data_IF_244826729580
#
_entry.id   IF_244826729580
#
_cell.length_a   1.000
_cell.length_b   1.000
_cell.length_c   1.000
_cell.angle_alpha   90.00
_cell.angle_beta   90.00
_cell.angle_gamma   90.00
#
_symmetry.space_group_name_H-M   'P 1'
#
loop_
_entity.id
_entity.type
_entity.pdbx_description
1 polymer ?
#
# COMPACT_ATOMS: atom_id res chain seq x y z
N UNK A 1 14.94 -9.53 39.05
CA UNK A 1 15.06 -10.53 38.51
C UNK A 1 16.06 -11.14 37.32
N UNK A 2 17.17 -12.42 37.90
CA UNK A 2 18.45 -12.34 37.20
C UNK A 2 17.67 -12.91 35.62
N UNK A 3 18.74 -12.44 34.48
CA UNK A 3 18.23 -12.75 33.20
C UNK A 3 19.12 -14.01 33.38
N UNK A 4 18.04 -15.65 32.19
CA UNK A 4 19.18 -16.70 32.48
C UNK A 4 20.35 -16.78 31.41
N UNK A 5 21.48 -16.71 32.05
CA UNK A 5 22.75 -16.96 31.12
C UNK A 5 22.60 -17.26 29.41
N UNK A 6 21.97 -18.03 29.20
CA UNK A 6 21.35 -18.33 27.96
C UNK A 6 20.74 -17.47 26.79
N UNK A 7 20.18 -16.55 27.38
CA UNK A 7 19.91 -15.07 26.71
C UNK A 7 21.35 -14.66 26.61
N UNK A 8 22.02 -14.22 27.29
CA UNK A 8 23.23 -13.55 26.88
C UNK A 8 24.36 -14.15 26.12
N UNK A 9 23.96 -15.49 25.99
CA UNK A 9 24.73 -16.84 24.97
C UNK A 9 23.80 -16.56 23.15
N UNK A 10 22.91 -16.40 23.50
CA UNK A 10 21.87 -16.39 22.54
C UNK A 10 22.19 -14.61 21.55
N UNK A 11 22.13 -13.40 22.84
CA UNK A 11 22.71 -11.95 21.89
C UNK A 11 24.27 -11.99 21.70
N UNK A 12 24.81 -12.87 22.39
CA UNK A 12 26.44 -12.70 21.58
C UNK A 12 26.41 -13.56 20.41
N UNK A 13 26.10 -14.50 20.46
CA UNK A 13 26.27 -15.24 19.23
C UNK A 13 25.32 -14.63 18.25
N UNK A 14 24.06 -14.05 18.16
CA UNK A 14 23.46 -12.68 16.91
C UNK A 14 24.46 -11.64 16.94
N UNK A 15 24.79 -11.10 17.83
CA UNK A 15 25.79 -10.16 17.50
C UNK A 15 27.20 -10.31 17.02
N UNK A 16 27.47 -11.35 17.01
CA UNK A 16 28.61 -11.73 16.14
C UNK A 16 28.42 -12.70 15.05
N UNK A 17 26.81 -13.19 14.68
CA UNK A 17 26.11 -13.45 13.20
C UNK A 17 26.37 -12.07 12.27
N UNK A 18 25.75 -11.05 13.33
CA UNK A 18 25.79 -9.51 12.23
C UNK A 18 26.63 -8.79 12.52
N UNK A 19 27.94 -9.16 12.78
CA UNK A 19 29.40 -8.27 12.61
C UNK A 19 29.87 -9.30 11.61
N UNK A 20 29.71 -10.70 11.51
CA UNK A 20 30.65 -11.47 10.41
C UNK A 20 29.82 -11.52 8.66
N UNK A 21 28.50 -10.33 8.35
CA UNK A 21 27.82 -10.58 7.12
C UNK A 21 28.49 -9.17 6.39
N UNK A 22 29.33 -8.04 7.36
CA UNK A 22 29.21 -6.89 6.34
C UNK A 22 31.26 -6.79 5.57
N UNK A 23 31.01 -7.94 5.69
CA UNK A 23 32.73 -7.89 5.14
C UNK A 23 33.24 -8.95 4.28
N UNK A 24 32.72 -8.96 3.16
CA UNK A 24 32.92 -9.89 1.46
C UNK A 24 32.34 -8.88 0.48
N UNK A 25 32.53 -7.54 0.43
CA UNK A 25 31.87 -6.85 -1.34
C UNK A 25 33.26 -6.27 -1.71
N UNK A 26 33.93 -6.92 -1.91
CA UNK A 26 35.12 -6.91 -2.84
C UNK A 26 34.41 -5.93 -4.40
N UNK A 27 34.41 -4.95 -4.30
CA UNK A 27 33.83 -4.32 -5.15
C UNK A 27 35.10 -4.48 -6.53
N UNK A 28 35.01 -5.43 -7.52
CA UNK A 28 35.55 -5.69 -8.70
C UNK A 28 35.79 -4.24 -9.27
N UNK A 29 36.55 -3.42 -9.33
CA UNK A 29 36.51 -2.10 -9.70
C UNK A 29 37.29 -2.55 -11.58
N UNK A 30 35.85 -2.82 -12.37
CA UNK A 30 35.50 -2.46 -13.67
C UNK A 30 36.34 -1.17 -14.18
N UNK A 31 37.40 -0.81 -14.66
CA UNK A 31 38.32 0.10 -14.99
C UNK A 31 37.09 0.52 -16.34
N UNK A 32 36.41 1.87 -15.78
CA UNK A 32 35.14 2.71 -16.61
C UNK A 32 36.18 3.26 -18.22
N UNK A 33 35.14 2.91 -19.17
CA UNK A 33 35.54 3.50 -20.66
C UNK A 33 35.86 4.69 -20.46
N UNK A 34 37.13 5.33 -21.11
CA UNK A 34 37.55 6.90 -21.02
C UNK A 34 36.85 7.56 -22.25
N UNK A 35 36.27 8.84 -21.16
CA UNK A 35 35.71 9.84 -21.87
C UNK A 35 36.92 11.18 -22.65
N UNK A 36 36.90 11.16 -23.60
CA UNK A 36 38.01 12.33 -23.85
C UNK A 36 37.36 13.64 -24.57
N UNK A 37 37.44 14.65 -23.70
CA UNK A 37 36.45 16.04 -24.67
C UNK A 37 37.63 17.23 -24.52
N UNK A 38 38.00 17.70 -26.26
CA UNK A 38 38.90 18.71 -26.02
C UNK A 38 37.99 20.36 -26.74
N UNK A 39 38.51 21.00 -26.04
CA UNK A 39 37.99 22.32 -26.63
C UNK A 39 38.52 23.35 -26.58
N UNK A 40 38.17 24.30 -27.01
CA UNK A 40 39.12 25.86 -27.52
C UNK A 40 38.62 27.01 -26.33
N UNK A 41 38.81 27.53 -25.42
CA UNK A 41 37.89 28.33 -24.63
C UNK A 41 38.94 29.61 -24.06
N UNK A 42 38.41 31.02 -24.35
CA UNK A 42 39.37 31.73 -24.31
C UNK A 42 38.60 32.94 -23.68
N UNK A 43 37.62 32.26 -23.04
CA UNK A 43 36.56 32.95 -21.56
C UNK A 43 37.04 32.21 -20.34
N UNK A 44 37.38 33.55 -19.17
CA UNK A 44 37.44 32.82 -18.26
C UNK A 44 36.07 32.38 -16.87
N UNK A 45 34.74 32.91 -17.42
CA UNK A 45 33.89 32.82 -17.29
C UNK A 45 32.81 31.79 -17.70
N UNK A 46 33.33 30.95 -19.07
CA UNK A 46 32.62 30.16 -20.11
C UNK A 46 32.79 28.91 -19.47
N UNK A 47 32.54 27.89 -19.26
CA UNK A 47 32.43 26.98 -18.90
C UNK A 47 31.89 25.41 -19.91
N UNK A 48 32.88 25.48 -20.90
CA UNK A 48 32.51 24.45 -21.86
C UNK A 48 32.42 23.38 -21.66
N UNK A 49 33.07 22.54 -20.24
CA UNK A 49 33.45 21.39 -19.96
C UNK A 49 31.54 21.19 -18.94
N UNK A 50 31.73 22.24 -18.57
CA UNK A 50 30.20 21.74 -17.77
C UNK A 50 28.85 21.94 -18.50
N UNK A 51 29.22 22.72 -19.42
CA UNK A 51 27.75 22.14 -20.74
C UNK A 51 28.06 20.93 -21.44
N UNK A 52 28.99 20.39 -21.17
CA UNK A 52 29.44 18.86 -22.10
C UNK A 52 28.93 17.84 -21.09
N UNK A 53 29.56 17.96 -20.13
CA UNK A 53 28.96 17.28 -18.86
C UNK A 53 27.70 17.05 -18.68
N UNK A 54 26.76 18.81 -18.65
CA UNK A 54 24.93 18.29 -18.04
C UNK A 54 24.20 17.73 -19.18
N UNK A 55 25.08 18.04 -20.87
CA UNK A 55 24.18 17.46 -21.79
C UNK A 55 24.16 16.33 -22.14
N UNK A 56 25.54 15.37 -21.81
CA UNK A 56 26.20 13.68 -22.10
C UNK A 56 25.18 12.94 -21.93
N UNK A 57 24.05 13.48 -20.36
CA UNK A 57 23.12 11.82 -20.28
C UNK A 57 22.12 12.37 -20.96
N UNK A 58 21.71 13.55 -21.47
CA UNK A 58 20.38 13.71 -22.52
C UNK A 58 20.98 13.37 -23.76
N UNK A 59 22.07 13.24 -24.80
CA UNK A 59 22.72 12.99 -25.49
C UNK A 59 22.45 11.72 -25.91
N UNK A 60 23.64 11.07 -24.88
CA UNK A 60 23.42 9.74 -24.59
C UNK A 60 22.75 8.58 -24.34
N UNK A 61 22.13 8.83 -23.32
CA UNK A 61 21.03 8.10 -22.67
C UNK A 61 22.04 7.46 -21.30
N UNK A 62 22.80 7.34 -21.41
CA UNK A 62 24.11 7.04 -19.89
C UNK A 62 24.72 8.49 -18.96
N UNK A 63 25.20 7.95 -18.05
CA UNK A 63 25.58 8.47 -16.94
C UNK A 63 27.16 9.20 -16.79
N UNK A 64 27.61 10.30 -16.87
CA UNK A 64 29.23 10.16 -17.48
C UNK A 64 29.58 10.02 -16.13
N UNK A 65 29.03 9.27 -15.13
CA UNK A 65 29.67 8.99 -13.93
C UNK A 65 30.14 7.21 -14.38
N UNK A 66 29.43 6.61 -15.43
CA UNK A 66 29.98 5.50 -16.35
C UNK A 66 31.05 5.41 -16.37
N UNK A 67 31.78 6.50 -17.24
CA UNK A 67 32.91 7.05 -17.78
C UNK A 67 33.77 7.46 -16.86
N UNK A 68 35.13 7.42 -17.22
CA UNK A 68 36.62 8.26 -16.42
C UNK A 68 36.51 9.18 -17.98
N UNK A 69 36.07 10.88 -17.33
CA UNK A 69 35.97 11.97 -18.28
C UNK A 69 37.58 12.62 -17.98
N UNK A 70 37.97 12.88 -18.75
CA UNK A 70 39.10 13.74 -19.01
C UNK A 70 38.40 14.76 -19.95
N UNK A 71 39.01 15.89 -19.65
CA UNK A 71 38.87 17.29 -20.43
C UNK A 71 39.41 18.14 -19.99
N UNK A 72 40.28 19.03 -21.95
CA UNK A 72 41.15 19.61 -21.94
C UNK A 72 40.81 20.82 -22.80
N UNK A 73 41.02 22.02 -22.26
CA UNK A 73 41.32 23.21 -22.84
C UNK A 73 42.50 23.62 -23.74
N UNK A 74 42.52 23.12 -25.11
CA UNK A 74 43.98 23.27 -25.75
C UNK A 74 44.38 23.95 -26.18
N UNK A 75 44.00 25.43 -25.51
CA UNK A 75 44.65 26.90 -25.08
C UNK A 75 45.86 26.62 -24.83
N UNK A 76 45.75 25.87 -23.68
CA UNK A 76 46.83 25.51 -22.77
C UNK A 76 48.13 24.77 -23.92
N UNK A 77 49.47 25.04 -23.83
CA UNK A 77 50.19 24.43 -24.30
C UNK A 77 50.15 22.90 -23.90
N UNK A 78 50.51 22.59 -22.82
CA UNK A 78 50.61 21.28 -21.99
C UNK A 78 49.16 20.35 -22.31
N UNK A 79 48.03 21.36 -22.91
CA UNK A 79 46.92 20.68 -23.51
C UNK A 79 46.93 19.55 -24.68
N UNK A 80 47.16 21.27 -25.50
CA UNK A 80 47.11 20.55 -26.94
C UNK A 80 47.94 20.02 -27.50
N UNK A 81 49.37 19.59 -26.64
CA UNK A 81 49.88 18.75 -26.54
C UNK A 81 49.32 16.92 -26.75
N UNK A 82 48.77 17.15 -25.59
CA UNK A 82 47.64 16.05 -25.15
C UNK A 82 46.61 15.46 -26.91
N UNK A 83 46.09 16.50 -26.74
CA UNK A 83 44.42 16.87 -28.41
C UNK A 83 45.38 16.43 -29.44
N UNK A 84 47.02 16.89 -29.77
CA UNK A 84 47.23 16.55 -30.99
C UNK A 84 48.30 14.77 -30.72
N UNK A 85 48.38 14.09 -30.00
CA UNK A 85 48.74 13.15 -29.07
C UNK A 85 46.96 12.36 -29.45
N UNK A 86 46.52 12.54 -28.74
CA UNK A 86 45.15 12.05 -29.17
C UNK A 86 44.05 11.96 -31.03
N UNK A 87 44.68 12.78 -31.62
CA UNK A 87 44.22 12.50 -32.94
C UNK A 87 45.20 11.41 -33.65
N UNK A 88 46.62 11.41 -33.29
CA UNK A 88 47.44 10.28 -34.06
C UNK A 88 47.00 9.04 -32.89
N UNK A 89 46.61 8.81 -31.62
CA UNK A 89 46.55 7.86 -31.09
C UNK A 89 44.77 7.30 -32.08
N UNK A 90 43.87 8.08 -32.28
CA UNK A 90 42.57 7.92 -33.14
C UNK A 90 42.79 7.84 -34.56
N UNK A 91 43.72 8.01 -34.91
CA UNK A 91 43.90 8.47 -36.49
C UNK A 91 43.08 9.28 -36.87
N UNK A 92 42.81 10.55 -36.47
CA UNK A 92 42.03 11.87 -37.05
C UNK A 92 42.14 12.53 -38.19
N UNK A 93 41.36 12.12 -39.17
CA UNK A 93 41.74 12.82 -40.66
C UNK A 93 41.87 14.37 -40.19
N UNK A 94 42.88 14.77 -41.27
CA UNK A 94 42.77 16.45 -40.86
C UNK A 94 41.74 17.62 -41.31
N UNK A 95 40.97 16.49 -42.16
CA UNK A 95 39.76 17.03 -42.54
C UNK A 95 38.86 17.74 -41.56
N UNK A 96 38.86 16.54 -40.51
CA UNK A 96 37.83 16.26 -39.24
C UNK A 96 38.75 17.23 -37.97
N UNK A 97 39.67 17.57 -37.93
CA UNK A 97 40.17 18.34 -36.80
C UNK A 97 39.88 19.72 -35.88
N UNK A 98 38.15 19.49 -36.18
CA UNK A 98 37.71 20.53 -35.35
C UNK A 98 37.26 20.45 -33.80
N UNK A 99 37.34 21.71 -33.13
CA UNK A 99 36.65 21.37 -31.97
C UNK A 99 35.77 22.15 -31.83
N UNK A 100 34.87 21.90 -30.99
CA UNK A 100 35.09 21.03 -29.86
C UNK A 100 34.89 19.66 -30.17
N UNK A 101 36.23 18.64 -29.56
CA UNK A 101 35.95 17.22 -29.63
C UNK A 101 35.89 16.37 -28.92
N UNK A 102 34.87 15.02 -29.17
CA UNK A 102 34.65 14.63 -28.02
C UNK A 102 34.88 13.09 -28.37
N UNK A 103 35.28 12.19 -27.80
CA UNK A 103 36.18 10.49 -28.22
C UNK A 103 35.17 9.95 -26.71
N UNK A 104 34.44 8.94 -27.33
CA UNK A 104 33.49 7.81 -26.87
C UNK A 104 34.07 6.70 -27.08
N UNK A 105 34.04 5.68 -26.38
CA UNK A 105 33.97 4.20 -27.04
C UNK A 105 34.95 3.62 -27.75
N UNK A 106 35.87 4.95 -28.37
CA UNK A 106 36.77 4.88 -29.34
C UNK A 106 36.55 5.87 -31.08
N UNK A 107 35.39 6.21 -30.53
CA UNK A 107 33.99 6.68 -32.09
C UNK A 107 34.57 8.41 -31.87
N UNK A 108 35.01 9.44 -32.57
CA UNK A 108 35.18 10.54 -32.58
C UNK A 108 34.59 11.26 -33.27
N UNK A 109 33.98 12.39 -32.55
CA UNK A 109 32.57 13.35 -32.72
C UNK A 109 33.79 14.67 -32.49
N UNK A 110 34.09 15.30 -33.82
CA UNK A 110 34.19 16.24 -34.19
C UNK A 110 33.34 17.41 -34.26
N UNK A 111 33.83 18.46 -33.78
CA UNK A 111 32.12 19.97 -33.78
C UNK A 111 31.40 19.42 -32.98
N UNK A 112 30.26 20.82 -32.69
CA UNK A 112 29.35 20.43 -32.24
C UNK A 112 28.26 20.10 -32.73
N UNK A 113 28.00 19.73 -34.20
CA UNK A 113 27.43 19.07 -34.65
C UNK A 113 27.57 17.96 -34.71
N UNK A 114 28.52 17.22 -34.95
CA UNK A 114 28.87 15.43 -34.79
C UNK A 114 28.26 15.56 -33.09
N UNK A 115 28.60 16.16 -32.12
CA UNK A 115 28.49 15.76 -30.72
C UNK A 115 26.79 15.86 -30.48
N UNK A 116 26.24 16.68 -31.51
CA UNK A 116 24.82 16.73 -31.24
C UNK A 116 24.18 15.84 -31.84
N UNK A 117 24.56 15.47 -33.74
CA UNK A 117 23.69 14.37 -34.27
C UNK A 117 24.24 12.87 -34.50
N UNK A 118 25.32 12.74 -34.50
CA UNK A 118 25.96 11.09 -34.98
C UNK A 118 26.36 10.85 -33.49
N UNK A 119 26.70 11.56 -32.17
CA UNK A 119 27.19 11.07 -31.22
C UNK A 119 25.30 10.23 -30.71
N UNK A 120 24.58 11.07 -30.59
CA UNK A 120 23.05 10.36 -30.33
C UNK A 120 22.81 9.01 -31.18
N UNK A 121 23.08 9.25 -32.05
CA UNK A 121 22.72 8.51 -32.84
C UNK A 121 23.64 6.66 -32.93
N UNK A 122 24.58 7.10 -32.58
CA UNK A 122 25.58 5.80 -32.36
C UNK A 122 24.94 4.82 -31.63
N UNK A 123 24.60 5.71 -29.96
CA UNK A 123 23.82 5.55 -29.28
C UNK A 123 22.70 4.63 -29.00
N UNK A 124 21.96 5.25 -29.50
CA UNK A 124 20.68 4.64 -29.76
C UNK A 124 20.82 3.05 -30.94
N UNK A 125 21.29 3.19 -31.51
CA UNK A 125 21.48 1.97 -32.76
C UNK A 125 21.81 0.56 -31.74
N UNK A 126 21.85 0.88 -30.00
CA UNK A 126 22.52 -0.53 -29.13
C UNK A 126 21.09 -0.60 -28.29
N UNK A 127 20.12 0.37 -28.29
CA UNK A 127 19.35 0.10 -27.43
C UNK A 127 17.97 0.60 -27.94
N UNK A 128 17.15 0.46 -26.46
CA UNK A 128 15.56 0.22 -26.48
C UNK A 128 15.38 1.68 -27.05
N UNK A 129 14.69 1.83 -28.24
CA UNK A 129 14.05 3.63 -28.26
C UNK A 129 13.00 3.78 -27.62
N UNK A 130 12.02 3.05 -26.68
CA UNK A 130 10.90 2.33 -26.03
C UNK A 130 10.71 3.82 -25.08
N UNK A 131 10.03 4.87 -24.69
CA UNK A 131 9.56 5.79 -23.79
C UNK A 131 8.69 5.04 -23.14
N UNK A 132 9.60 4.50 -21.93
CA UNK A 132 8.73 3.68 -20.89
C UNK A 132 8.18 5.11 -19.81
N UNK A 133 7.12 4.97 -19.50
CA UNK A 133 6.61 6.21 -18.06
C UNK A 133 5.77 4.80 -17.00
N UNK A 134 6.55 5.26 -15.89
CA UNK A 134 6.04 4.45 -14.81
C UNK A 134 4.84 5.88 -13.87
N UNK A 135 3.68 5.12 -13.82
CA UNK A 135 2.94 6.26 -13.47
C UNK A 135 1.95 5.35 -11.84
N UNK A 136 2.33 6.30 -10.78
CA UNK A 136 1.33 5.58 -9.62
C UNK A 136 0.50 6.51 -9.85
N UNK A 137 -0.55 6.06 -9.63
CA UNK A 137 -2.09 6.58 -8.66
C UNK A 137 -2.18 5.88 -7.85
N UNK A 138 -3.38 6.74 -7.22
CA UNK A 138 -4.27 6.12 -6.20
C UNK A 138 -5.88 6.47 -6.66
N UNK A 139 -7.23 5.43 -6.57
CA UNK A 139 -8.27 5.32 -6.66
C UNK A 139 -9.13 6.82 -6.21
N UNK A 140 -8.72 7.30 -5.03
CA UNK A 140 -8.72 8.39 -4.15
C UNK A 140 -8.30 9.33 -4.64
N UNK A 141 -7.38 9.71 -5.00
CA UNK A 141 -6.49 10.70 -5.72
C UNK A 141 -7.15 11.47 -6.70
N UNK A 142 -7.56 13.00 -6.35
CA UNK A 142 -8.13 14.28 -6.79
C UNK A 142 -7.04 14.59 -8.23
N UNK A 143 -5.88 14.62 -8.02
CA UNK A 143 -4.67 14.97 -8.75
C UNK A 143 -4.77 14.24 -9.55
N UNK A 144 -4.81 13.06 -9.40
CA UNK A 144 -4.56 11.55 -10.45
C UNK A 144 -6.14 11.68 -11.61
N UNK A 145 -6.92 12.21 -11.31
CA UNK A 145 -8.19 12.42 -12.21
C UNK A 145 -7.74 13.27 -13.09
N UNK A 146 -6.79 14.75 -12.95
CA UNK A 146 -6.31 15.32 -13.68
C UNK A 146 -5.41 15.04 -14.38
N UNK A 147 -4.87 14.03 -14.17
CA UNK A 147 -3.34 13.42 -15.25
C UNK A 147 -4.35 12.89 -16.01
N UNK A 148 -4.71 11.75 -15.67
CA UNK A 148 -5.62 10.84 -16.45
C UNK A 148 -5.90 11.59 -18.00
N UNK A 149 -6.16 12.81 -18.01
CA UNK A 149 -6.54 13.14 -19.45
C UNK A 149 -5.19 13.32 -20.28
N UNK A 150 -3.85 14.13 -19.23
CA UNK A 150 -2.88 14.41 -20.63
C UNK A 150 -2.26 12.83 -20.56
N UNK A 151 -2.41 11.79 -19.50
CA UNK A 151 -1.67 10.43 -20.32
C UNK A 151 -2.65 9.65 -21.39
N UNK A 152 -3.84 9.52 -21.46
CA UNK A 152 -5.08 9.22 -22.55
C UNK A 152 -4.19 10.22 -23.60
N UNK A 153 -4.35 11.10 -23.78
CA UNK A 153 -3.87 12.32 -25.13
C UNK A 153 -2.13 11.46 -25.43
N UNK A 154 -1.35 10.94 -24.78
CA UNK A 154 0.06 10.20 -25.10
C UNK A 154 -0.54 9.42 -26.62
N UNK A 155 0.23 9.65 -27.52
CA UNK A 155 0.05 8.90 -28.46
C UNK A 155 1.03 7.35 -28.96
N UNK A 156 0.48 6.47 -29.29
CA UNK A 156 1.28 4.69 -29.77
C UNK A 156 2.80 4.96 -29.80
N UNK A 157 3.16 6.07 -30.44
CA UNK A 157 4.53 6.24 -31.31
C UNK A 157 4.48 8.00 -31.18
N UNK A 158 5.88 8.06 -30.75
CA UNK A 158 5.99 9.89 -31.07
C UNK A 158 7.42 9.83 -32.00
N UNK A 159 7.80 11.25 -32.62
CA UNK A 159 9.13 11.53 -32.82
C UNK A 159 9.77 12.23 -31.86
N UNK A 160 10.72 12.09 -31.05
CA UNK A 160 11.70 12.15 -29.85
C UNK A 160 12.67 12.55 -30.52
N UNK A 161 13.60 13.94 -29.22
CA UNK A 161 14.82 14.19 -30.39
C UNK A 161 15.93 13.42 -29.00
N UNK A 162 16.80 13.49 -29.13
CA UNK A 162 18.21 14.12 -28.53
C UNK A 162 19.75 15.10 -28.94
N UNK A 163 19.28 15.99 -28.72
CA UNK A 163 19.98 17.12 -29.74
C UNK A 163 19.74 17.29 -30.37
N UNK A 164 20.39 17.41 -31.67
CA UNK A 164 19.27 17.37 -32.79
C UNK A 164 19.21 16.06 -33.76
N UNK A 165 19.44 15.40 -33.18
CA UNK A 165 18.67 14.01 -33.98
C UNK A 165 17.40 13.33 -33.40
N UNK A 166 16.35 13.55 -34.17
CA UNK A 166 15.33 12.60 -34.05
C UNK A 166 15.03 11.44 -34.56
N UNK A 167 14.09 10.77 -33.68
CA UNK A 167 13.65 9.02 -34.01
C UNK A 167 12.71 8.69 -33.33
N UNK A 168 11.97 8.07 -34.51
CA UNK A 168 10.57 7.60 -33.92
C UNK A 168 10.45 6.61 -32.15
N UNK A 169 10.06 6.71 -31.41
CA UNK A 169 9.90 6.66 -29.96
C UNK A 169 8.61 5.80 -29.90
N UNK A 170 8.45 4.30 -29.40
CA UNK A 170 7.04 3.64 -29.07
C UNK A 170 6.89 4.38 -27.27
N UNK A 171 5.87 4.60 -27.00
CA UNK A 171 5.67 5.26 -25.67
C UNK A 171 4.75 4.02 -24.89
N UNK A 172 5.61 3.55 -23.69
CA UNK A 172 4.95 2.85 -22.88
C UNK A 172 4.63 2.66 -21.49
N UNK A 173 2.91 3.02 -21.33
CA UNK A 173 2.64 3.84 -20.24
C UNK A 173 2.29 2.34 -19.21
N UNK A 174 3.21 2.89 -18.11
CA UNK A 174 2.83 1.54 -16.98
C UNK A 174 2.32 2.23 -15.59
N UNK A 175 0.76 1.92 -15.42
CA UNK A 175 0.14 2.76 -14.52
C UNK A 175 0.37 1.57 -13.48
N UNK A 176 0.24 2.43 -12.65
CA UNK A 176 0.65 1.55 -11.05
C UNK A 176 -0.07 1.81 -9.92
N UNK A 177 -1.05 0.86 -9.07
CA UNK A 177 -1.88 1.75 -7.99
C UNK A 177 -0.89 1.25 -7.08
N UNK A 178 -0.27 2.18 -6.33
CA UNK A 178 0.19 2.58 -5.22
C UNK A 178 -0.03 1.96 -4.12
N UNK A 179 -1.18 1.30 -3.71
CA UNK A 179 -1.62 0.07 -2.83
C UNK A 179 -1.43 -1.02 -3.21
N UNK A 180 -1.91 -1.44 -4.59
CA UNK A 180 -1.68 -2.98 -4.75
C UNK A 180 -0.63 -3.37 -5.01
N UNK A 181 0.39 -2.53 -5.47
CA UNK A 181 1.78 -3.11 -6.07
C UNK A 181 3.06 -1.88 -4.80
N UNK A 182 2.90 -2.24 -3.73
CA UNK A 182 3.51 -1.37 -2.85
C UNK A 182 5.09 -1.65 -3.00
N UNK A 183 5.61 -2.89 -3.65
CA UNK A 183 6.76 -3.18 -3.70
C UNK A 183 7.14 -2.50 -5.00
N UNK A 184 6.49 -2.50 -6.17
CA UNK A 184 6.82 -1.53 -7.23
C UNK A 184 6.89 -0.41 -6.76
N UNK A 185 6.31 0.59 -5.71
CA UNK A 185 6.37 1.60 -5.64
C UNK A 185 7.43 1.81 -4.77
N UNK A 186 7.38 1.14 -3.96
CA UNK A 186 9.16 1.67 -3.01
C UNK A 186 10.28 1.18 -4.03
N UNK A 187 10.27 0.20 -5.04
CA UNK A 187 11.18 -0.05 -5.49
C UNK A 187 11.86 1.12 -6.60
N UNK A 188 10.62 2.02 -6.88
CA UNK A 188 10.63 3.58 -7.46
C UNK A 188 11.10 4.14 -6.89
N UNK A 189 10.54 4.16 -5.21
CA UNK A 189 10.93 5.34 -4.75
C UNK A 189 12.18 5.47 -4.51
N UNK A 190 12.31 4.41 -3.90
CA UNK A 190 14.38 4.03 -3.45
C UNK A 190 15.12 4.25 -5.12
N UNK A 191 14.93 3.61 -5.92
CA UNK A 191 15.57 4.10 -7.40
C UNK A 191 15.75 5.38 -7.51
N UNK A 192 14.69 6.10 -7.37
CA UNK A 192 14.96 7.81 -7.77
C UNK A 192 15.17 8.87 -6.36
N UNK A 193 15.51 8.09 -5.63
CA UNK A 193 15.74 8.44 -4.40
C UNK A 193 14.72 9.98 -3.73
N UNK A 194 13.27 9.16 -4.09
CA UNK A 194 12.58 9.97 -3.68
C UNK A 194 12.17 10.45 -2.21
N UNK A 195 11.90 11.79 -1.55
CA UNK A 195 11.87 12.47 -0.44
C UNK A 195 10.59 11.74 0.53
N UNK A 196 10.67 11.32 1.58
CA UNK A 196 9.51 10.56 2.26
C UNK A 196 8.36 11.80 1.76
N UNK A 197 8.26 12.82 1.98
CA UNK A 197 6.86 14.17 1.73
C UNK A 197 6.41 14.33 0.33
N UNK A 198 7.51 13.90 -0.83
CA UNK A 198 6.82 13.50 -2.13
C UNK A 198 6.74 11.94 -2.18
N UNK A 199 6.71 11.00 -1.67
CA UNK A 199 6.18 9.93 -1.62
C UNK A 199 4.76 9.54 -1.80
N UNK A 200 3.95 10.50 -2.87
CA UNK A 200 2.52 10.85 -2.73
C UNK A 200 2.00 10.67 -4.62
N UNK A 201 0.90 10.06 -4.45
CA UNK A 201 0.18 10.11 -5.51
C UNK A 201 -0.66 11.28 -6.25
N UNK A 202 -0.80 12.33 -7.62
CA UNK A 202 0.19 11.43 -8.66
C UNK A 202 1.30 11.61 -8.24
N UNK A 203 2.47 10.57 -8.96
CA UNK A 203 3.77 10.48 -9.18
C UNK A 203 4.35 9.71 -10.56
N UNK A 204 4.64 10.68 -11.72
CA UNK A 204 5.35 9.65 -12.76
C UNK A 204 6.73 9.83 -12.93
N UNK A 205 7.25 8.73 -13.30
CA UNK A 205 8.93 8.06 -13.63
C UNK A 205 9.29 8.09 -14.75
N UNK A 206 10.37 8.77 -15.56
CA UNK A 206 10.92 8.54 -16.39
C UNK A 206 12.39 7.67 -16.09
N UNK A 207 13.51 7.97 -17.08
CA UNK A 207 14.31 7.49 -17.10
C UNK A 207 15.68 7.70 -16.04
N UNK A 208 15.66 9.15 -16.16
CA UNK A 208 16.32 10.03 -14.55
C UNK A 208 15.60 11.03 -13.41
N UNK A 209 14.72 10.66 -14.24
CA UNK A 209 13.78 12.02 -13.49
C UNK A 209 12.21 11.68 -12.97
N UNK A 210 11.92 12.07 -12.27
CA UNK A 210 10.27 11.65 -11.53
C UNK A 210 9.52 13.55 -11.46
N UNK A 211 8.12 12.84 -11.92
CA UNK A 211 7.60 14.15 -11.88
C UNK A 211 6.28 13.96 -10.48
N UNK A 212 5.96 14.32 -9.17
CA UNK A 212 4.97 14.52 -8.34
C UNK A 212 4.13 15.74 -8.25
N UNK A 213 2.83 15.51 -7.80
CA UNK A 213 1.81 16.19 -8.23
C UNK A 213 1.30 16.52 -10.12
N UNK A 214 -0.09 16.53 -9.85
CA UNK A 214 -0.99 16.89 -11.19
C UNK A 214 -0.40 17.62 -11.95
N UNK A 215 -0.21 19.04 -11.43
CA UNK A 215 0.14 20.61 -12.03
C UNK A 215 2.04 20.32 -12.45
N UNK A 216 2.73 19.50 -11.38
CA UNK A 216 4.05 19.20 -12.26
C UNK A 216 3.96 18.55 -13.30
N UNK A 217 3.53 17.25 -13.40
CA UNK A 217 3.18 16.13 -14.69
C UNK A 217 2.65 17.00 -15.76
N UNK A 218 1.45 17.77 -15.75
CA UNK A 218 1.10 18.52 -16.65
C UNK A 218 1.86 19.23 -17.51
N UNK A 219 2.33 20.13 -16.76
CA UNK A 219 3.47 21.02 -17.15
C UNK A 219 4.72 20.49 -17.70
N UNK A 220 4.88 19.39 -17.65
CA UNK A 220 7.06 19.08 -17.68
C UNK A 220 6.29 17.58 -18.50
N UNK A 221 5.26 16.41 -18.70
CA UNK A 221 5.46 15.29 -19.34
C UNK A 221 5.99 15.45 -20.52
N UNK A 222 4.96 16.47 -21.38
CA UNK A 222 5.42 16.48 -23.12
C UNK A 222 6.41 16.73 -23.29
N UNK A 223 7.42 17.89 -22.59
CA UNK A 223 8.21 18.16 -23.11
C UNK A 223 9.29 17.24 -22.90
N UNK A 224 9.18 16.34 -22.02
CA UNK A 224 10.23 15.39 -21.16
C UNK A 224 10.44 14.19 -22.68
N UNK A 225 8.87 14.03 -22.72
CA UNK A 225 8.84 12.83 -23.64
C UNK A 225 9.71 13.71 -25.58
N UNK A 226 9.09 15.13 -25.94
CA UNK A 226 9.55 15.31 -26.95
C UNK A 226 11.58 15.28 -26.72
N UNK A 227 11.78 15.58 -25.41
CA UNK A 227 13.65 15.50 -25.55
C UNK A 227 14.09 14.01 -25.32
N UNK A 228 13.00 12.72 -25.38
CA UNK A 228 13.58 11.56 -25.24
C UNK A 228 14.07 11.33 -23.63
N UNK A 229 13.49 11.68 -22.57
CA UNK A 229 14.02 11.79 -21.21
C UNK A 229 13.37 10.29 -20.33
N UNK A 230 12.22 9.56 -21.68
CA UNK A 230 11.85 8.61 -21.08
C UNK A 230 12.15 7.39 -21.97
N UNK A 231 12.76 7.71 -22.82
CA UNK A 231 13.75 6.38 -23.84
C UNK A 231 14.99 6.16 -22.54
N UNK A 232 14.69 4.37 -22.89
CA UNK A 232 15.38 4.04 -22.44
C UNK A 232 15.32 3.53 -20.82
N UNK A 233 14.27 4.04 -19.82
CA UNK A 233 14.18 3.98 -18.65
C UNK A 233 14.15 2.22 -18.11
N UNK A 234 14.49 2.04 -17.32
CA UNK A 234 14.53 0.61 -16.92
C UNK A 234 13.47 0.23 -16.68
N UNK A 235 12.45 -1.48 -16.81
CA UNK A 235 11.77 -1.61 -16.26
C UNK A 235 12.37 -2.38 -15.52
N UNK A 236 11.35 -2.26 -14.46
CA UNK A 236 11.59 -3.18 -12.89
C UNK A 236 11.03 -4.44 -13.32
N UNK A 237 11.59 -5.36 -13.51
CA UNK A 237 10.72 -6.68 -13.49
C UNK A 237 10.50 -7.47 -11.95
N UNK A 238 8.84 -7.60 -12.47
CA UNK A 238 8.41 -8.01 -11.67
C UNK A 238 8.87 -8.31 -10.30
N UNK A 239 9.24 -7.25 -8.93
CA UNK A 239 9.79 -7.59 -7.91
C UNK A 239 8.83 -8.96 -7.04
N UNK A 240 9.34 -10.03 -6.55
CA UNK A 240 8.94 -10.85 -6.17
C UNK A 240 7.45 -9.85 -5.23
N UNK A 241 6.28 -10.43 -4.62
CA UNK A 241 5.72 -9.04 -3.87
C UNK A 241 6.37 -9.44 -2.49
N UNK A 242 6.84 -8.91 -1.68
CA UNK A 242 7.01 -8.80 -0.23
C UNK A 242 5.67 -8.26 0.59
N UNK A 243 5.63 -9.31 1.67
CA UNK A 243 4.92 -9.91 1.92
C UNK A 243 3.70 -9.42 2.99
N UNK A 244 3.39 -7.92 1.73
CA UNK A 244 2.00 -7.29 2.66
C UNK A 244 0.54 -7.90 2.78
N UNK A 245 0.69 -8.74 2.11
CA UNK A 245 -0.06 -9.71 1.99
C UNK A 245 -1.06 -10.09 3.64
N UNK A 246 0.17 -10.90 3.87
CA UNK A 246 0.29 -11.22 5.27
C UNK A 246 -0.40 -9.85 6.54
N UNK A 247 -0.06 -8.97 6.31
CA UNK A 247 -0.21 -8.25 7.09
C UNK A 247 -1.59 -7.70 6.87
N UNK A 248 -1.93 -7.52 5.91
CA UNK A 248 -3.16 -7.63 5.66
C UNK A 248 -4.51 -8.75 6.07
N UNK A 249 -4.17 -9.83 5.72
CA UNK A 249 -4.92 -10.92 6.16
C UNK A 249 -5.14 -11.07 7.65
N UNK A 250 -3.85 -10.83 8.61
CA UNK A 250 -3.58 -10.50 10.06
C UNK A 250 -4.12 -9.79 10.38
N UNK A 251 -4.22 -8.45 9.64
CA UNK A 251 -5.11 -7.64 10.27
C UNK A 251 -6.67 -7.68 9.95
N UNK A 252 -7.02 -8.15 9.12
CA UNK A 252 -8.42 -8.31 8.78
C UNK A 252 -9.15 -9.76 9.67
N UNK A 253 -8.50 -10.55 10.13
CA UNK A 253 -8.25 -11.52 11.38
C UNK A 253 -8.49 -10.89 12.61
N UNK A 254 -7.74 -10.13 13.02
CA UNK A 254 -7.64 -9.05 14.43
C UNK A 254 -8.58 -8.39 14.38
N UNK A 255 -9.12 -7.61 13.81
CA UNK A 255 -9.98 -7.02 13.80
C UNK A 255 -11.50 -7.07 13.73
N UNK A 256 -11.82 -8.57 12.81
CA UNK A 256 -12.65 -9.65 12.78
C UNK A 256 -13.38 -10.11 14.69
N UNK A 257 -11.65 -11.00 14.88
CA UNK A 257 -12.20 -11.12 16.26
C UNK A 257 -11.47 -10.35 17.25
N UNK A 258 -11.36 -9.07 17.26
CA UNK A 258 -11.85 -8.17 18.31
C UNK A 258 -13.32 -7.40 18.36
N UNK A 259 -13.59 -7.46 16.97
CA UNK A 259 -15.13 -6.91 16.65
C UNK A 259 -16.45 -8.14 17.56
N UNK A 260 -15.86 -9.06 17.89
CA UNK A 260 -16.47 -10.45 17.62
C UNK A 260 -16.75 -10.78 19.27
N UNK A 261 -15.72 -9.84 20.10
CA UNK A 261 -16.03 -9.64 21.47
C UNK A 261 -17.19 -8.68 21.98
N UNK A 262 -17.98 -8.03 21.14
CA UNK A 262 -18.70 -7.18 21.63
C UNK A 262 -19.84 -7.69 22.14
N UNK A 263 -19.90 -6.34 23.51
CA UNK A 263 -20.97 -6.96 24.71
C UNK A 263 -22.27 -7.59 24.25
N UNK A 264 -22.92 -6.35 22.90
CA UNK A 264 -24.17 -6.85 22.07
C UNK A 264 -24.07 -8.16 21.72
N UNK A 265 -23.09 -8.83 20.92
CA UNK A 265 -23.02 -10.29 20.83
C UNK A 265 -23.08 -11.02 21.75
N UNK A 266 -22.22 -10.90 22.81
CA UNK A 266 -21.97 -11.81 24.00
C UNK A 266 -23.17 -12.09 25.05
N UNK A 267 -24.12 -10.55 25.35
CA UNK A 267 -25.23 -11.12 25.60
C UNK A 267 -26.53 -11.51 25.45
N UNK A 268 -26.50 -11.24 23.82
CA UNK A 268 -27.44 -12.01 23.42
C UNK A 268 -27.53 -13.55 23.03
N UNK A 269 -25.84 -13.76 22.80
CA UNK A 269 -25.55 -15.27 22.96
C UNK A 269 -26.08 -15.99 24.18
N UNK A 270 -25.47 -15.32 25.03
CA UNK A 270 -25.54 -15.93 26.32
C UNK A 270 -27.12 -16.27 26.66
N UNK A 271 -28.30 -15.32 26.54
CA UNK A 271 -29.56 -15.69 26.26
C UNK A 271 -30.03 -16.74 25.48
N UNK A 272 -29.46 -16.66 24.66
CA UNK A 272 -30.09 -17.47 23.39
C UNK A 272 -29.44 -18.67 24.07
N UNK A 273 -28.12 -19.10 24.22
CA UNK A 273 -27.99 -20.17 24.81
C UNK A 273 -28.60 -20.74 26.09
N UNK A 274 -28.83 -20.06 26.83
CA UNK A 274 -29.55 -20.23 28.12
C UNK A 274 -31.45 -21.08 28.24
N UNK A 275 -31.83 -20.65 26.41
CA UNK A 275 -32.94 -20.95 26.48
C UNK A 275 -33.02 -22.19 25.67
N UNK A 276 -31.86 -22.42 25.14
CA UNK A 276 -31.22 -23.30 24.23
C UNK A 276 -31.10 -24.93 25.16
N UNK A 277 -30.38 -24.58 26.09
CA UNK A 277 -30.33 -26.12 27.05
C UNK A 277 -32.00 -26.88 27.13
N UNK A 278 -32.75 -26.19 27.48
CA UNK A 278 -34.28 -27.45 28.20
C UNK A 278 -34.29 -27.68 26.58
N UNK A 279 -33.62 -28.01 25.35
CA UNK A 279 -34.24 -28.89 24.23
C UNK A 279 -33.49 -29.80 24.16
N UNK A 280 -32.59 -29.87 24.79
CA UNK A 280 -31.72 -31.03 25.17
C UNK A 280 -30.40 -31.38 23.65
N UNK A 281 -31.02 -32.85 23.32
CA UNK A 281 -29.91 -33.13 22.38
C UNK A 281 -29.95 -32.51 20.58
N UNK A 282 -31.43 -31.01 20.39
CA UNK A 282 -31.39 -30.85 19.32
C UNK A 282 -30.55 -29.23 19.44
N UNK A 283 -30.16 -29.17 20.86
CA UNK A 283 -29.20 -27.56 21.28
C UNK A 283 -28.37 -27.49 19.75
N UNK A 284 -27.55 -28.53 20.14
CA UNK A 284 -26.39 -28.54 19.00
C UNK A 284 -26.61 -28.09 17.68
N UNK A 285 -27.55 -28.57 17.09
CA UNK A 285 -27.91 -28.27 15.84
C UNK A 285 -28.96 -26.44 15.85
N UNK A 286 -29.50 -26.63 16.54
CA UNK A 286 -30.53 -25.20 16.87
C UNK A 286 -29.05 -23.69 16.51
N UNK A 287 -28.11 -24.36 17.81
CA UNK A 287 -26.88 -23.17 18.12
C UNK A 287 -26.38 -23.13 16.17
N UNK A 288 -26.10 -23.98 15.70
CA UNK A 288 -25.35 -24.11 14.30
C UNK A 288 -26.01 -23.11 13.71
N UNK A 289 -27.32 -23.61 13.28
CA UNK A 289 -28.00 -22.70 12.19
C UNK A 289 -28.65 -21.07 13.12
N UNK A 290 -28.43 -21.38 14.25
CA UNK A 290 -28.29 -19.30 14.41
C UNK A 290 -27.29 -19.08 13.97
N UNK A 291 -25.39 -19.62 14.33
CA UNK A 291 -24.82 -19.05 14.10
C UNK A 291 -24.11 -19.26 12.37
N UNK A 292 -24.64 -19.85 11.81
CA UNK A 292 -24.65 -20.22 9.87
C UNK A 292 -26.07 -18.83 9.60
N UNK A 293 -27.10 -18.75 10.15
CA UNK A 293 -28.10 -17.58 9.88
C UNK A 293 -27.13 -16.14 9.95
N UNK A 294 -26.25 -15.91 11.48
CA UNK A 294 -25.46 -14.75 11.88
C UNK A 294 -24.34 -14.88 10.66
N UNK A 295 -24.09 -15.15 10.21
CA UNK A 295 -22.75 -15.77 9.26
C UNK A 295 -23.23 -15.42 7.67
N UNK A 296 -24.43 -15.67 7.49
CA UNK A 296 -24.77 -15.37 5.86
C UNK A 296 -25.64 -13.82 6.00
N UNK A 297 -26.13 -13.32 7.11
CA UNK A 297 -26.36 -12.16 7.26
C UNK A 297 -25.20 -11.41 7.38
N UNK A 298 -24.11 -11.27 8.01
CA UNK A 298 -23.08 -10.40 7.69
C UNK A 298 -22.53 -10.31 6.22
N UNK A 299 -22.32 -11.33 5.56
CA UNK A 299 -21.98 -12.08 4.29
C UNK A 299 -22.81 -10.67 3.51
N UNK A 300 -24.04 -11.06 3.67
CA UNK A 300 -25.09 -10.47 2.50
C UNK A 300 -24.95 -9.06 2.91
N UNK A 301 -25.09 -8.50 4.11
CA UNK A 301 -24.84 -6.91 4.64
C UNK A 301 -23.55 -6.57 4.08
N UNK A 302 -22.32 -7.16 4.13
CA UNK A 302 -21.03 -6.60 3.83
C UNK A 302 -21.42 -6.60 1.91
N UNK A 303 -21.30 -7.99 1.48
CA UNK A 303 -21.57 -8.00 -0.05
C UNK A 303 -22.29 -6.71 -0.61
N UNK A 304 -23.56 -6.59 -0.20
CA UNK A 304 -24.49 -5.39 -0.47
C UNK A 304 -23.79 -3.68 -0.31
N UNK A 305 -22.77 -3.20 0.63
CA UNK A 305 -22.32 -2.60 0.82
C UNK A 305 -21.15 -2.25 -0.12
N UNK A 306 -20.59 -3.33 -0.28
CA UNK A 306 -19.39 -3.17 -0.52
C UNK A 306 -19.77 -3.54 -2.42
N UNK A 307 -21.00 -3.58 -3.07
CA UNK A 307 -21.34 -3.39 -4.73
C UNK A 307 -21.81 -1.90 -4.61
N UNK A 308 -22.95 -1.53 -3.51
CA UNK A 308 -22.98 -0.17 -3.53
C UNK A 308 -21.64 0.80 -3.29
N UNK A 309 -20.98 0.26 -2.61
CA UNK A 309 -19.45 1.30 -2.31
C UNK A 309 -18.86 1.49 -4.41
N UNK A 310 -19.14 -0.06 -4.59
CA UNK A 310 -17.85 -0.08 -5.84
C UNK A 310 -18.73 0.72 -6.87
N UNK A 311 -19.81 0.65 -7.14
CA UNK A 311 -20.56 0.96 -8.31
C UNK A 311 -20.74 2.55 -7.94
N UNK A 312 -20.85 3.30 -7.09
CA UNK A 312 -21.10 4.88 -6.86
C UNK A 312 -19.77 5.47 -6.52
N UNK A 313 -18.42 4.64 -6.21
CA UNK A 313 -17.45 5.61 -5.84
C UNK A 313 -17.58 6.76 -5.62
N UNK A 314 -18.24 7.68 -4.31
CA UNK A 314 -18.21 8.74 -4.33
C UNK A 314 -17.00 9.14 -4.03
N UNK A 315 -16.32 10.52 -3.83
CA UNK A 315 -15.19 11.25 -3.37
C UNK A 315 -15.56 11.69 -2.21
N UNK A 316 -16.66 11.80 -1.84
CA UNK A 316 -16.70 12.16 -0.44
C UNK A 316 -16.84 10.99 0.35
N UNK A 317 -17.46 9.74 0.15
CA UNK A 317 -17.56 8.97 0.52
C UNK A 317 -16.35 8.47 1.98
N UNK A 318 -15.11 8.53 1.44
CA UNK A 318 -13.95 8.25 2.98
C UNK A 318 -13.77 8.60 3.63
N UNK A 319 -14.36 10.34 3.37
CA UNK A 319 -14.35 11.38 4.31
C UNK A 319 -15.54 11.36 5.26
N UNK A 320 -16.24 10.86 4.73
CA UNK A 320 -17.64 10.94 5.50
C UNK A 320 -18.04 9.43 6.29
N UNK A 321 -17.29 8.12 6.04
CA UNK A 321 -17.12 7.35 6.74
C UNK A 321 -15.78 7.36 7.82
N UNK A 322 -14.83 7.94 7.60
CA UNK A 322 -13.68 8.39 8.87
C UNK A 322 -14.41 9.82 9.55
N UNK A 323 -15.28 10.42 9.45
CA UNK A 323 -16.15 11.05 10.05
C UNK A 323 -17.10 10.62 10.64
N UNK A 324 -18.23 9.96 10.13
CA UNK A 324 -18.84 8.85 10.95
C UNK A 324 -18.52 7.73 11.94
N UNK A 325 -17.46 7.54 11.38
CA UNK A 325 -16.31 6.15 12.16
C UNK A 325 -16.31 6.71 13.53
N UNK A 326 -15.53 8.20 13.82
CA UNK A 326 -14.96 9.08 14.64
C UNK A 326 -16.07 9.30 15.49
N UNK A 327 -17.42 9.73 15.03
CA UNK A 327 -19.01 10.76 15.40
C UNK A 327 -19.07 9.38 16.47
N UNK A 328 -19.84 8.11 15.68
CA UNK A 328 -20.30 6.76 16.44
C UNK A 328 -18.90 6.12 17.42
N UNK A 329 -18.08 6.14 16.90
CA UNK A 329 -16.53 5.47 17.82
C UNK A 329 -16.34 6.38 18.92
N UNK A 330 -16.31 7.37 18.58
CA UNK A 330 -16.36 8.48 19.76
C UNK A 330 -17.40 8.21 21.08
N UNK A 331 -18.94 8.26 20.44
CA UNK A 331 -19.68 8.01 21.18
C UNK A 331 -19.74 6.40 21.99
N UNK A 332 -19.26 5.13 20.90
CA UNK A 332 -19.36 4.13 22.02
C UNK A 332 -18.02 4.25 23.03
N UNK A 333 -16.75 4.29 22.81
CA UNK A 333 -15.62 4.76 23.49
C UNK A 333 -16.14 5.65 24.69
N UNK A 334 -16.86 6.34 24.63
CA UNK A 334 -17.45 7.16 25.96
C UNK A 334 -18.16 6.20 26.79
N UNK A 335 -19.77 5.30 26.08
CA UNK A 335 -20.58 4.25 26.50
C UNK A 335 -19.59 3.58 27.55
N UNK A 336 -18.48 2.43 26.72
CA UNK A 336 -17.42 1.72 27.63
C UNK A 336 -17.01 2.42 28.45
N UNK A 337 -16.89 3.79 28.39
CA UNK A 337 -15.70 3.86 29.43
C UNK A 337 -16.75 4.67 30.64
N UNK A 338 -17.75 4.92 30.60
CA UNK A 338 -18.70 4.87 31.90
C UNK A 338 -19.20 3.64 31.38
N UNK A 339 -19.42 2.39 31.12
CA UNK A 339 -19.79 1.21 31.29
C UNK A 339 -18.60 0.19 32.46
N UNK A 340 -17.41 0.88 32.03
CA UNK A 340 -16.38 0.32 32.25
C UNK A 340 -16.17 0.46 34.09
N UNK A 341 -16.52 2.24 34.21
CA UNK A 341 -16.58 2.58 35.41
C UNK A 341 -18.00 2.08 36.50
N UNK A 342 -18.99 1.87 35.65
CA UNK A 342 -20.42 1.30 36.25
C UNK A 342 -19.69 0.24 36.90
N UNK A 343 -19.50 -1.29 35.82
CA UNK A 343 -18.64 -1.93 36.21
C UNK A 343 -17.71 -2.20 37.37
N UNK A 344 -16.76 -1.31 37.43
CA UNK A 344 -15.66 -1.45 38.58
C UNK A 344 -16.34 -1.05 40.11
N UNK A 345 -17.62 -0.27 39.84
CA UNK A 345 -18.44 -0.20 41.37
C UNK A 345 -19.59 -1.13 41.39
N UNK A 346 -19.38 -1.88 40.73
CA UNK A 346 -20.44 -3.65 41.05
C UNK A 346 -21.69 -2.90 40.48
N UNK A 347 -22.53 -1.57 39.94
CA UNK A 347 -23.29 -1.54 39.31
C UNK A 347 -23.69 -2.09 38.55
N UNK A 348 -23.82 -3.02 38.07
CA UNK A 348 -23.95 -4.22 36.62
C UNK A 348 -25.50 -4.05 35.92
N UNK A 349 -26.28 -3.39 37.01
CA UNK A 349 -27.83 -2.80 35.84
C UNK A 349 -27.71 -1.16 35.71
N UNK A 350 -26.18 -0.64 35.42
CA UNK A 350 -26.12 0.79 35.15
C UNK A 350 -25.76 0.27 33.46
N UNK A 351 -25.35 -0.47 33.46
CA UNK A 351 -24.73 -0.63 31.98
C UNK A 351 -25.60 -0.66 30.41
N UNK A 352 -24.88 0.65 30.00
CA UNK A 352 -25.98 1.36 29.02
C UNK A 352 -25.49 1.17 27.67
N UNK A 353 -24.03 0.62 27.13
CA UNK A 353 -23.65 -0.08 26.41
C UNK A 353 -23.99 -1.23 26.04
N UNK A 354 -25.53 -1.76 26.04
CA UNK A 354 -26.32 -3.05 25.18
C UNK A 354 -27.46 -2.37 24.92
N UNK A 355 -27.82 -3.56 24.22
CA UNK A 355 -29.40 -3.15 23.59
C UNK A 355 -30.38 -2.77 24.12
N UNK A 356 -31.18 -1.36 23.65
CA UNK A 356 -31.86 -0.37 24.15
C UNK A 356 -33.18 -1.82 25.28
N UNK A 357 -33.33 -1.42 26.30
CA UNK A 357 -34.47 -2.22 27.12
C UNK A 357 -35.32 -2.78 26.08
N UNK A 358 -36.25 -1.76 25.15
CA UNK A 358 -37.11 -2.18 24.72
C UNK A 358 -36.97 -2.91 23.68
N UNK A 359 -35.81 -3.18 22.82
CA UNK A 359 -35.64 -3.86 22.00
C UNK A 359 -35.01 -5.19 22.43
N UNK A 360 -33.92 -5.03 23.54
CA UNK A 360 -34.22 -6.21 24.08
C UNK A 360 -35.29 -7.23 24.93
N UNK A 361 -36.06 -6.61 25.05
CA UNK A 361 -37.48 -7.35 25.67
C UNK A 361 -38.00 -7.76 24.33
N UNK A 362 -38.19 -7.17 23.10
CA UNK A 362 -38.30 -7.45 22.08
C UNK A 362 -38.30 -9.17 21.13
N UNK A 363 -36.57 -8.84 21.84
CA UNK A 363 -36.08 -9.80 20.80
C UNK A 363 -36.22 -11.14 22.12
N UNK A 364 -36.59 -10.54 23.18
CA UNK A 364 -36.59 -11.87 24.01
C UNK A 364 -37.58 -12.23 24.15
N UNK A 365 -38.93 -11.96 23.78
CA UNK A 365 -40.02 -12.77 23.72
C UNK A 365 -40.24 -13.72 22.37
N UNK A 366 -39.63 -12.82 21.30
CA UNK A 366 -39.69 -13.68 20.20
C UNK A 366 -38.64 -14.89 20.01
N UNK A 367 -37.51 -14.58 20.71
CA UNK A 367 -37.05 -15.64 21.10
C UNK A 367 -37.68 -16.99 21.88
N UNK A 368 -38.14 -16.82 23.17
CA UNK A 368 -38.91 -17.18 23.99
C UNK A 368 -39.84 -18.03 23.64
N UNK A 369 -40.45 -17.50 22.22
CA UNK A 369 -41.95 -17.89 21.69
C UNK A 369 -41.45 -19.14 20.84
N UNK A 370 -40.72 -18.49 19.84
CA UNK A 370 -39.49 -19.82 19.15
C UNK A 370 -39.43 -21.13 19.56
N UNK A 371 -38.83 -20.76 21.02
CA UNK A 371 -38.31 -22.24 21.54
C UNK A 371 -39.11 -22.81 22.34
N UNK A 372 -40.80 -22.50 22.59
CA UNK A 372 -41.43 -22.62 23.93
C UNK A 372 -42.25 -23.45 22.58
N UNK A 373 -42.41 -23.13 21.74
CA UNK A 373 -42.88 -24.67 20.88
C UNK A 373 -42.37 -25.27 19.47
N UNK A 374 -41.84 -26.14 19.98
CA UNK A 374 -40.62 -26.87 19.11
C UNK A 374 -40.99 -27.70 18.46
N UNK A 375 -42.22 -27.28 17.87
CA UNK A 375 -42.56 -28.10 16.22
C UNK A 375 -41.97 -27.96 14.54
N UNK A 376 -43.11 -28.21 14.05
CA UNK A 376 -41.92 -28.35 12.83
C UNK A 376 -41.40 -26.89 12.59
N UNK A 377 -41.68 -25.31 13.18
CA UNK A 377 -41.28 -24.31 12.88
C UNK A 377 -40.07 -23.87 13.50
N UNK A 378 -39.64 -24.83 14.28
CA UNK A 378 -38.21 -24.08 15.43
C UNK A 378 -37.29 -23.80 14.68
N UNK A 379 -36.96 -24.60 13.54
CA UNK A 379 -35.35 -24.42 12.55
C UNK A 379 -35.80 -22.54 11.68
N UNK A 380 -36.91 -22.63 11.03
CA UNK A 380 -37.25 -21.24 10.47
C UNK A 380 -37.09 -20.36 11.22
N UNK A 381 -37.78 -20.21 12.98
CA UNK A 381 -38.12 -19.14 13.76
C UNK A 381 -36.28 -19.02 14.07
N UNK A 382 -35.63 -20.22 14.41
CA UNK A 382 -33.91 -19.72 14.92
C UNK A 382 -33.12 -19.46 13.24
N UNK A 383 -33.73 -19.27 12.45
CA UNK A 383 -32.78 -18.68 11.45
C UNK A 383 -33.71 -16.85 11.31
N UNK A 384 -34.66 -16.88 11.16
CA UNK A 384 -35.42 -15.78 10.88
C UNK A 384 -34.82 -15.24 12.87
N UNK A 385 -34.80 -15.42 13.69
CA UNK A 385 -34.13 -14.81 14.44
C UNK A 385 -32.54 -14.63 15.13
N UNK A 386 -31.60 -15.90 13.93
CA UNK A 386 -30.23 -14.84 13.81
C UNK A 386 -30.25 -14.03 12.87
N UNK A 387 -30.79 -13.89 12.12
CA UNK A 387 -30.85 -12.78 11.01
C UNK A 387 -31.14 -11.67 11.74
N UNK A 388 -32.59 -11.11 12.56
CA UNK A 388 -33.01 -10.23 13.14
C UNK A 388 -31.41 -9.57 14.15
N UNK A 389 -31.07 -10.84 14.63
CA UNK A 389 -30.01 -10.67 15.79
C UNK A 389 -28.61 -10.03 15.34
N UNK A 390 -28.16 -10.38 14.05
CA UNK A 390 -26.89 -10.02 13.14
C UNK A 390 -27.13 -8.29 13.37
N UNK A 391 -28.11 -7.96 12.39
CA UNK A 391 -28.84 -7.39 11.69
C UNK A 391 -28.94 -6.10 13.28
N UNK A 392 -29.02 -6.13 14.48
CA UNK A 392 -29.14 -5.50 15.61
C UNK A 392 -27.46 -5.16 15.95
N UNK A 393 -27.05 -6.65 16.30
CA UNK A 393 -25.04 -6.39 16.29
C UNK A 393 -24.75 -5.43 15.81
N UNK A 394 -24.98 -5.33 13.88
CA UNK A 394 -24.23 -4.89 13.24
C UNK A 394 -24.16 -3.39 13.14
N UNK A 395 -25.09 -2.64 14.15
CA UNK A 395 -25.40 -1.64 15.05
C UNK A 395 -23.84 -1.34 16.05
N UNK A 396 -23.61 -2.19 16.76
CA UNK A 396 -22.74 -1.92 17.81
C UNK A 396 -21.29 -2.53 17.35
N UNK A 397 -20.77 -3.21 15.96
CA UNK A 397 -19.63 -3.83 15.48
C UNK A 397 -19.24 -3.35 14.44
N UNK A 398 -20.52 -2.44 13.48
CA UNK A 398 -20.52 -2.01 12.01
C UNK A 398 -19.05 -1.06 11.92
N UNK A 399 -18.91 -0.76 12.90
CA UNK A 399 -17.99 0.06 12.75
C UNK A 399 -16.56 -0.52 12.43
N UNK A 400 -16.07 -1.13 12.53
CA UNK A 400 -14.66 -2.45 12.66
C UNK A 400 -15.39 -2.86 11.01
N UNK A 401 -16.54 -3.05 11.27
CA UNK A 401 -16.63 -4.11 10.11
C UNK A 401 -16.49 -3.47 8.59
N UNK A 402 -17.10 -1.92 8.46
CA UNK A 402 -17.04 -0.72 7.79
C UNK A 402 -16.00 -0.13 7.34
N UNK A 403 -15.03 0.00 8.45
CA UNK A 403 -13.50 0.07 8.47
C UNK A 403 -12.79 -0.78 7.41
N UNK A 404 -13.02 -1.71 7.97
CA UNK A 404 -12.02 -2.91 6.91
C UNK A 404 -12.54 -3.10 5.96
N UNK A 405 -14.13 -2.62 5.23
CA UNK A 405 -14.67 -3.20 4.12
C UNK A 405 -14.07 -2.03 3.52
N UNK A 406 -13.91 -0.79 4.22
CA UNK A 406 -13.73 0.85 2.99
C UNK A 406 -11.86 0.34 3.07
N UNK A 407 -11.34 0.21 4.31
CA UNK A 407 -9.96 -0.05 3.66
C UNK A 407 -9.30 -1.11 2.68
N UNK A 408 -9.55 -1.90 2.64
CA UNK A 408 -10.10 -2.97 1.13
C UNK A 408 -10.02 -2.05 0.02
N UNK A 409 -11.04 -1.15 -0.09
CA UNK A 409 -11.02 -0.27 -0.93
C UNK A 409 -10.34 0.67 -1.69
N UNK A 410 -9.50 0.83 -0.49
CA UNK A 410 -8.93 1.98 -0.72
C UNK A 410 -7.93 1.43 -1.09
N UNK A 411 -7.05 0.15 -0.76
CA UNK A 411 -6.51 -0.93 -1.16
C UNK A 411 -6.59 -1.25 -2.46
N UNK A 412 -7.37 -0.87 -3.60
CA UNK A 412 -7.37 -1.42 -4.40
C UNK A 412 -7.93 -3.00 -5.07
N UNK A 413 -8.02 -3.67 -3.58
CA UNK A 413 -7.55 -5.02 -4.11
C UNK A 413 -9.16 -5.77 -5.23
N UNK A 414 -9.03 -6.90 -5.83
CA UNK A 414 -9.79 -7.49 -6.65
C UNK A 414 -11.43 -7.36 -5.71
N UNK A 415 -12.04 -7.62 -6.99
CA UNK A 415 -13.75 -8.10 -6.01
C UNK A 415 -13.72 -9.06 -5.15
N UNK A 416 -12.80 -9.83 -5.86
CA UNK A 416 -12.75 -11.71 -5.44
C UNK A 416 -12.08 -11.44 -4.08
N UNK A 417 -11.06 -10.75 -3.84
CA UNK A 417 -10.08 -11.23 -2.66
C UNK A 417 -10.38 -9.95 -1.90
N UNK A 418 -11.91 -8.88 -2.70
CA UNK A 418 -12.41 -8.50 -0.99
C UNK A 418 -13.85 -9.20 -0.01
N UNK A 419 -13.85 -10.46 -1.49
CA UNK A 419 -15.08 -10.95 -1.09
C UNK A 419 -14.29 -12.41 0.35
N UNK A 420 -13.46 -12.48 -0.31
CA UNK A 420 -12.53 -13.69 0.56
C UNK A 420 -12.59 -12.54 2.07
N UNK A 421 -11.51 -11.75 2.02
CA UNK A 421 -11.37 -10.81 3.52
C UNK A 421 -12.62 -10.73 4.44
N UNK A 422 -13.59 -10.35 3.35
CA UNK A 422 -15.11 -9.99 4.33
C UNK A 422 -15.01 -11.69 4.82
N UNK A 423 -15.31 -12.44 3.83
CA UNK A 423 -15.48 -13.63 4.84
C UNK A 423 -14.58 -14.61 6.02
N UNK A 424 -13.45 -13.73 5.68
CA UNK A 424 -12.08 -14.12 6.89
C UNK A 424 -12.66 -13.32 8.02
N UNK A 425 -13.24 -12.14 7.63
CA UNK A 425 -13.42 -10.67 8.96
C UNK A 425 -14.89 -11.72 9.75
N UNK A 426 -15.85 -11.68 8.95
CA UNK A 426 -17.00 -12.71 9.30
C UNK A 426 -16.56 -13.73 10.04
N UNK A 427 -15.78 -15.06 9.70
CA UNK A 427 -15.64 -16.05 10.52
C UNK A 427 -14.63 -16.02 11.70
N UNK A 428 -13.72 -14.81 11.91
CA UNK A 428 -12.99 -13.71 12.99
C UNK A 428 -13.88 -13.55 13.83
N UNK A 429 -14.90 -12.94 13.47
CA UNK A 429 -16.10 -12.21 14.77
C UNK A 429 -17.04 -13.29 14.90
N UNK A 430 -16.88 -14.58 13.80
CA UNK A 430 -18.14 -15.38 15.10
C UNK A 430 -17.47 -16.03 15.69
N UNK A 431 -15.81 -16.27 15.73
CA UNK A 431 -15.44 -17.15 16.56
C UNK A 431 -15.39 -17.18 17.87
N UNK A 432 -15.47 -16.42 18.56
CA UNK A 432 -15.68 -15.89 20.18
C UNK A 432 -17.19 -16.72 20.20
N UNK A 433 -17.79 -16.70 19.42
CA UNK A 433 -19.44 -17.40 19.35
C UNK A 433 -19.25 -18.66 19.48
N UNK A 434 -18.72 -18.99 18.49
CA UNK A 434 -18.77 -20.39 18.10
C UNK A 434 -18.15 -21.11 19.17
N UNK A 435 -16.90 -20.54 19.79
CA UNK A 435 -16.14 -21.08 21.10
C UNK A 435 -17.44 -21.20 22.17
N UNK A 436 -17.76 -19.93 22.60
CA UNK A 436 -18.89 -19.32 23.86
C UNK A 436 -19.56 -20.80 23.62
N UNK A 437 -20.56 -21.33 22.60
CA UNK A 437 -21.53 -22.08 22.34
C UNK A 437 -20.88 -23.70 22.68
N UNK A 438 -19.86 -23.89 21.78
CA UNK A 438 -19.27 -24.99 22.11
C UNK A 438 -19.43 -25.32 23.69
N UNK A 439 -18.57 -24.52 24.64
CA UNK A 439 -18.18 -24.68 25.98
C UNK A 439 -19.43 -24.58 26.96
N UNK A 440 -20.75 -24.27 26.30
CA UNK A 440 -22.01 -24.54 27.25
C UNK A 440 -22.48 -25.39 27.03
N UNK A 441 -22.67 -26.51 25.37
CA UNK A 441 -23.19 -27.56 24.97
C UNK A 441 -22.59 -28.44 25.49
N UNK A 442 -20.87 -28.60 25.91
CA UNK A 442 -20.21 -29.46 26.01
C UNK A 442 -20.21 -29.57 28.17
N UNK A 443 -21.41 -28.54 28.05
CA UNK A 443 -21.67 -28.95 29.54
C UNK A 443 -20.74 -28.22 30.78
N UNK A 444 -19.75 -27.24 30.42
CA UNK A 444 -19.35 -26.02 31.58
C UNK A 444 -20.38 -25.18 32.07
N UNK A 445 -20.15 -25.03 33.43
CA UNK A 445 -21.02 -24.36 34.46
C UNK A 445 -21.35 -22.92 33.63
N UNK A 446 -22.53 -22.43 32.84
CA UNK A 446 -23.06 -21.46 32.80
C UNK A 446 -22.89 -20.41 33.54
N UNK A 447 -23.14 -20.80 34.76
CA UNK A 447 -23.07 -19.81 35.74
C UNK A 447 -21.62 -19.47 36.78
N UNK A 448 -21.05 -20.25 35.81
CA UNK A 448 -18.90 -19.71 36.38
C UNK A 448 -18.40 -19.47 34.95
N UNK A 449 -19.10 -18.97 34.14
CA UNK A 449 -18.25 -18.28 32.41
C UNK A 449 -19.34 -16.88 33.09
N UNK A 450 -20.29 -17.22 33.03
CA UNK A 450 -21.08 -15.90 33.24
C UNK A 450 -20.42 -14.63 34.51
N UNK A 451 -20.30 -15.66 35.74
CA UNK A 451 -19.65 -14.51 36.60
C UNK A 451 -18.22 -14.38 35.95
N UNK A 452 -17.55 -15.06 35.78
CA UNK A 452 -15.85 -14.75 34.51
C UNK A 452 -15.91 -13.71 33.81
N UNK A 453 -16.98 -13.46 32.94
CA UNK A 453 -17.59 -12.40 32.38
C UNK A 453 -17.30 -10.88 32.36
N UNK A 454 -18.56 -11.12 34.05
CA UNK A 454 -19.13 -10.07 35.24
C UNK A 454 -17.95 -9.95 35.85
N UNK A 455 -16.78 -10.30 36.07
CA UNK A 455 -16.03 -10.25 37.13
C UNK A 455 -14.77 -9.25 36.11
N UNK A 456 -14.63 -9.71 34.82
CA UNK A 456 -13.90 -9.39 34.00
C UNK A 456 -14.13 -8.08 33.30
N UNK A 457 -15.30 -7.65 33.26
CA UNK A 457 -16.50 -6.60 32.35
C UNK A 457 -15.90 -4.92 32.65
N UNK A 458 -14.81 -4.82 33.64
CA UNK A 458 -14.46 -3.53 33.73
C UNK A 458 -13.31 -3.41 32.93
N UNK A 459 -12.55 -4.51 32.54
CA UNK A 459 -11.20 -5.04 31.65
C UNK A 459 -11.41 -5.13 30.22
N UNK A 460 -12.71 -6.08 30.16
CA UNK A 460 -12.81 -5.78 28.90
C UNK A 460 -13.75 -4.54 27.69
N UNK A 461 -14.76 -3.53 28.88
CA UNK A 461 -15.14 -2.55 28.39
C UNK A 461 -13.89 -1.09 28.38
N UNK A 462 -12.73 -1.62 29.04
CA UNK A 462 -11.31 -0.68 28.66
C UNK A 462 -10.59 -1.37 27.53
N UNK A 463 -10.58 -2.39 27.35
CA UNK A 463 -9.48 -3.06 26.37
C UNK A 463 -10.19 -2.73 24.93
N UNK A 464 -12.07 -3.07 24.70
CA UNK A 464 -12.99 -2.45 23.59
C UNK A 464 -12.75 -0.77 23.46
N UNK A 465 -12.66 0.13 24.77
CA UNK A 465 -12.75 1.55 24.15
C UNK A 465 -11.21 1.80 23.66
N UNK A 466 -9.92 1.05 24.19
CA UNK A 466 -8.47 1.06 23.64
C UNK A 466 -8.86 1.11 22.18
N UNK A 467 -9.17 0.08 21.82
CA UNK A 467 -9.10 -0.53 20.51
C UNK A 467 -9.99 0.54 19.65
N UNK A 468 -11.14 0.94 19.84
CA UNK A 468 -12.20 1.88 19.06
C UNK A 468 -11.05 2.93 19.24
N UNK A 469 -10.27 3.47 20.10
CA UNK A 469 -9.44 4.82 20.05
C UNK A 469 -8.32 4.33 18.52
N UNK A 470 -7.83 3.30 18.61
CA UNK A 470 -6.90 2.95 18.05
C UNK A 470 -7.02 2.78 16.56
N UNK A 471 -8.39 2.65 16.23
CA UNK A 471 -8.77 2.36 15.21
C UNK A 471 -9.29 3.43 14.67
N UNK A 472 -9.78 4.73 15.48
CA UNK A 472 -10.15 6.14 14.78
C UNK A 472 -8.61 6.72 14.73
N UNK A 473 -7.68 6.39 15.52
CA UNK A 473 -6.50 6.99 15.24
C UNK A 473 -5.91 6.71 13.91
N UNK A 474 -5.75 5.33 13.60
CA UNK A 474 -5.29 4.91 11.94
C UNK A 474 -5.79 5.25 11.35
N UNK A 475 -7.53 5.13 11.04
CA UNK A 475 -8.01 5.48 10.28
C UNK A 475 -7.47 7.09 10.14
N UNK A 476 -7.61 7.78 10.45
CA UNK A 476 -6.67 9.17 10.19
C UNK A 476 -5.05 9.35 9.96
N UNK A 477 -4.29 8.38 10.67
CA UNK A 477 -3.11 8.40 9.78
C UNK A 477 -2.64 7.96 8.48
N UNK A 478 -3.77 6.70 7.89
CA UNK A 478 -3.87 6.54 7.35
C UNK A 478 -4.73 7.27 6.07
#
# INVERSE_FOLDING_TARGET
MRMPKVWLAILLCAALLLCAGGALARDEQAQKPLLLYFFENYCDSCRPEEEFINSFSELTGHKISEYELRYYNVRIESNRKIYEQALKDYNVPEDQQYLPMAIVDGVVYAGTTRIQSAMPADFIENQSTDSVIYYLYSPSCEGCAQVEDTLAALPETMTVKRGNYEFESRVRLIKVNIYENLDVAQALFDRYMVPEDKQTTPIVFLRDTYYNGAERINLMLNYSLENAQAVGTALIDDAAPADASGLTWLGTLTAGFVAGFNPCALSMLLFFLTLLLPIGKRAGLCASVFLASKFVMYMLIGTVLLTAFSAWNPTWLPLAAKLLLTVIGGVLVALNLADAWSAHREKYGKIKNQLPRGLRHFLHERIKRALENPGRRLLPSIVVLGLIVASSEFLCSGQLYLATLTAGLELGLEYGRHLMLLAVFCLAFLAPSVVLTVLVIKGRDLFGLSDGVLRHMTAIKLATALVMVAIIVVAWVI
#
